data_IF_192291871123
#
_entry.id   IF_192291871123
#
_cell.length_a   1.000
_cell.length_b   1.000
_cell.length_c   1.000
_cell.angle_alpha   90.00
_cell.angle_beta   90.00
_cell.angle_gamma   90.00
#
_symmetry.space_group_name_H-M   'P 1'
#
loop_
_entity.id
_entity.type
_entity.pdbx_description
1 polymer ?
#
# COMPACT_ATOMS: atom_id res chain seq x y z
N UNK A 1 -66.62 -24.51 -27.09
CA UNK A 1 -65.52 -25.27 -28.10
C UNK A 1 -65.47 -27.32 -27.33
N UNK A 2 -66.44 -28.10 -28.71
CA UNK A 2 -66.56 -29.56 -28.30
C UNK A 2 -65.17 -29.73 -29.20
N UNK A 3 -65.28 -31.18 -28.29
CA UNK A 3 -63.85 -31.84 -28.62
C UNK A 3 -63.81 -32.36 -30.24
N UNK A 4 -64.54 -32.43 -30.88
CA UNK A 4 -64.94 -32.59 -32.49
C UNK A 4 -64.05 -31.84 -33.12
N UNK A 5 -64.06 -30.00 -32.20
CA UNK A 5 -63.74 -29.24 -33.46
C UNK A 5 -61.73 -29.27 -32.95
N UNK A 6 -61.31 -29.81 -31.94
CA UNK A 6 -60.13 -29.83 -31.53
C UNK A 6 -59.62 -30.93 -32.30
N UNK A 7 -60.14 -32.00 -32.66
CA UNK A 7 -59.76 -33.62 -33.64
C UNK A 7 -59.94 -32.74 -35.02
N UNK A 8 -61.25 -32.18 -35.83
CA UNK A 8 -60.81 -31.28 -36.78
C UNK A 8 -59.60 -30.54 -36.93
N UNK A 9 -59.10 -29.79 -36.09
CA UNK A 9 -58.54 -28.93 -36.15
C UNK A 9 -56.89 -29.98 -36.21
N UNK A 10 -57.20 -31.03 -35.42
CA UNK A 10 -55.38 -31.51 -35.58
C UNK A 10 -55.44 -32.48 -36.45
N UNK A 11 -56.44 -32.97 -37.13
CA UNK A 11 -56.75 -33.77 -38.61
C UNK A 11 -55.86 -33.23 -40.14
N UNK A 12 -56.75 -31.71 -39.71
CA UNK A 12 -56.57 -30.94 -40.59
C UNK A 12 -55.13 -30.26 -40.68
N UNK A 13 -54.48 -30.71 -39.64
CA UNK A 13 -52.96 -29.85 -39.64
C UNK A 13 -52.07 -30.91 -39.44
N UNK A 14 -52.15 -32.17 -39.37
CA UNK A 14 -51.55 -33.10 -39.36
C UNK A 14 -50.11 -33.04 -40.40
N UNK A 15 -50.68 -32.95 -41.47
CA UNK A 15 -49.21 -32.73 -42.51
C UNK A 15 -48.29 -31.46 -42.18
N UNK A 16 -48.88 -31.10 -41.59
CA UNK A 16 -47.32 -29.87 -41.18
C UNK A 16 -46.99 -29.96 -39.84
N UNK A 17 -47.10 -30.84 -39.38
CA UNK A 17 -46.08 -31.51 -37.72
C UNK A 17 -45.88 -32.39 -38.49
N UNK A 18 -45.36 -33.17 -39.69
CA UNK A 18 -44.73 -34.15 -39.97
C UNK A 18 -43.68 -33.60 -41.05
N UNK A 19 -43.14 -32.65 -40.29
CA UNK A 19 -41.68 -31.84 -41.14
C UNK A 19 -40.84 -32.59 -40.56
N UNK A 20 -39.96 -32.99 -41.32
CA UNK A 20 -38.30 -33.91 -40.92
C UNK A 20 -37.88 -32.88 -39.89
N UNK A 21 -37.62 -33.03 -38.97
CA UNK A 21 -36.95 -32.58 -38.06
C UNK A 21 -35.59 -32.24 -38.71
N UNK A 22 -35.44 -30.59 -37.91
CA UNK A 22 -34.29 -29.97 -38.94
C UNK A 22 -33.07 -30.47 -39.08
N UNK A 23 -32.19 -30.67 -40.30
CA UNK A 23 -31.12 -30.94 -40.85
C UNK A 23 -30.21 -30.96 -39.30
N UNK A 24 -29.42 -32.36 -39.21
CA UNK A 24 -28.06 -31.89 -38.56
C UNK A 24 -27.01 -30.85 -38.85
N UNK A 25 -27.13 -29.99 -39.70
CA UNK A 25 -26.02 -28.91 -40.05
C UNK A 25 -26.34 -27.92 -39.16
N UNK A 26 -27.98 -27.48 -39.37
CA UNK A 26 -28.58 -26.54 -38.33
C UNK A 26 -28.34 -26.56 -36.97
N UNK A 27 -28.27 -28.10 -36.18
CA UNK A 27 -27.93 -28.50 -34.71
C UNK A 27 -26.08 -28.26 -34.99
N UNK A 28 -25.71 -29.10 -35.66
CA UNK A 28 -24.32 -28.28 -35.62
C UNK A 28 -23.71 -26.92 -35.87
N UNK A 29 -24.42 -25.97 -36.26
CA UNK A 29 -23.79 -24.59 -35.91
C UNK A 29 -24.55 -24.17 -35.01
N UNK A 30 -25.17 -24.37 -34.29
CA UNK A 30 -26.21 -24.05 -33.06
C UNK A 30 -24.78 -24.37 -31.88
N UNK A 31 -24.56 -26.02 -31.74
CA UNK A 31 -23.51 -25.97 -30.60
C UNK A 31 -22.18 -26.14 -31.51
N UNK A 32 -21.79 -25.21 -31.95
CA UNK A 32 -20.08 -24.67 -32.25
C UNK A 32 -20.12 -23.46 -31.81
N UNK A 33 -21.34 -22.35 -31.78
CA UNK A 33 -21.40 -21.22 -31.29
C UNK A 33 -21.48 -21.07 -29.73
N UNK A 34 -21.54 -22.19 -29.22
CA UNK A 34 -21.85 -22.60 -27.99
C UNK A 34 -20.67 -22.43 -27.07
N UNK A 35 -19.80 -23.37 -27.26
CA UNK A 35 -18.41 -24.01 -27.28
C UNK A 35 -17.66 -22.75 -27.22
N UNK A 36 -17.95 -22.04 -28.10
CA UNK A 36 -16.48 -21.06 -28.30
C UNK A 36 -17.00 -19.85 -27.46
N UNK A 37 -18.30 -19.44 -26.72
CA UNK A 37 -18.45 -18.87 -25.68
C UNK A 37 -18.34 -19.54 -24.49
N UNK A 38 -18.25 -20.66 -24.26
CA UNK A 38 -18.20 -21.50 -23.18
C UNK A 38 -15.96 -21.59 -23.20
N UNK A 39 -15.70 -21.32 -23.71
CA UNK A 39 -13.94 -21.83 -23.93
C UNK A 39 -13.68 -20.80 -24.08
N UNK A 40 -14.06 -19.05 -24.71
CA UNK A 40 -13.73 -17.95 -24.18
C UNK A 40 -13.63 -17.89 -22.61
N UNK A 41 -15.02 -17.66 -21.99
CA UNK A 41 -15.20 -17.42 -20.43
C UNK A 41 -14.26 -18.27 -19.67
N UNK A 42 -14.46 -19.90 -20.00
CA UNK A 42 -12.43 -20.88 -19.07
C UNK A 42 -11.79 -20.53 -19.16
N UNK A 43 -11.14 -19.26 -20.52
CA UNK A 43 -9.72 -19.28 -20.51
C UNK A 43 -9.55 -17.51 -19.37
N UNK A 44 -10.59 -16.37 -20.20
CA UNK A 44 -10.70 -15.63 -18.71
C UNK A 44 -10.37 -15.58 -17.66
N UNK A 45 -11.54 -16.72 -16.94
CA UNK A 45 -11.64 -17.24 -15.20
C UNK A 45 -10.48 -17.69 -15.23
N UNK A 46 -9.65 -18.67 -15.86
CA UNK A 46 -8.05 -19.07 -15.74
C UNK A 46 -7.03 -18.17 -15.26
N UNK A 47 -7.13 -16.53 -16.23
CA UNK A 47 -5.91 -15.80 -16.16
C UNK A 47 -6.05 -14.96 -15.10
N UNK A 48 -7.96 -14.90 -14.65
CA UNK A 48 -8.18 -14.35 -13.47
C UNK A 48 -7.66 -15.17 -12.02
N UNK A 49 -7.53 -16.02 -12.18
CA UNK A 49 -6.82 -17.04 -10.76
C UNK A 49 -5.02 -17.19 -11.13
N UNK A 50 -4.48 -16.73 -11.72
CA UNK A 50 -2.94 -16.22 -12.28
C UNK A 50 -2.33 -15.25 -11.80
N UNK A 51 -2.97 -14.12 -11.50
CA UNK A 51 -2.69 -12.83 -11.02
C UNK A 51 -2.55 -12.78 -9.21
N UNK A 52 -3.62 -13.47 -8.65
CA UNK A 52 -3.80 -13.39 -7.34
C UNK A 52 -2.33 -14.17 -6.64
N UNK A 53 -1.43 -15.02 -6.99
CA UNK A 53 -0.83 -15.25 -6.33
C UNK A 53 0.39 -14.29 -6.52
N UNK A 54 0.60 -13.70 -7.83
CA UNK A 54 1.32 -12.39 -8.22
C UNK A 54 1.58 -11.18 -7.43
N UNK A 55 0.33 -10.74 -7.15
CA UNK A 55 -0.13 -9.48 -6.24
C UNK A 55 0.18 -10.14 -5.15
N UNK A 56 -0.22 -11.08 -4.65
CA UNK A 56 0.05 -11.37 -3.20
C UNK A 56 1.65 -11.82 -2.47
N UNK A 57 2.23 -12.46 -4.04
CA UNK A 57 3.16 -12.15 -3.41
C UNK A 57 4.82 -11.01 -3.46
N UNK A 58 4.12 -10.34 -4.24
CA UNK A 58 4.34 -8.83 -4.57
C UNK A 58 4.03 -7.89 -3.53
N UNK A 59 2.53 -8.21 -2.90
CA UNK A 59 2.09 -7.26 -1.65
C UNK A 59 2.79 -7.71 -0.72
N UNK A 60 3.03 -8.76 0.19
CA UNK A 60 3.93 -9.92 0.91
C UNK A 60 4.97 -9.46 0.77
N UNK A 61 5.44 -9.70 -0.17
CA UNK A 61 6.88 -8.76 -0.37
C UNK A 61 7.53 -7.19 -0.23
N UNK A 62 6.69 -6.54 -0.81
CA UNK A 62 6.72 -5.60 -0.10
C UNK A 62 6.08 -4.90 1.18
N UNK A 63 5.47 -5.73 1.63
CA UNK A 63 5.35 -5.51 2.96
C UNK A 63 5.99 -6.41 4.03
N UNK A 64 6.93 -7.03 3.79
CA UNK A 64 7.83 -7.78 4.41
C UNK A 64 9.21 -6.61 4.01
N UNK A 65 9.19 -6.17 2.81
CA UNK A 65 10.32 -5.71 2.65
C UNK A 65 10.42 -3.71 3.20
N UNK A 66 9.25 -3.61 3.42
CA UNK A 66 9.30 -2.41 4.05
C UNK A 66 9.26 -2.57 5.61
N UNK A 67 8.88 -3.79 6.45
CA UNK A 67 9.16 -4.06 7.79
C UNK A 67 10.64 -4.85 7.55
N UNK A 68 11.42 -5.46 6.95
CA UNK A 68 12.63 -5.70 6.84
C UNK A 68 13.84 -4.90 6.35
N UNK A 69 13.21 -3.95 5.38
CA UNK A 69 14.04 -2.63 5.04
C UNK A 69 15.17 -2.57 6.31
N UNK A 70 16.32 -2.94 6.24
CA UNK A 70 17.66 -2.28 7.61
C UNK A 70 17.63 -0.97 6.62
N UNK A 71 17.27 0.17 7.89
CA UNK A 71 17.38 1.26 8.15
C UNK A 71 18.74 1.70 6.32
N UNK A 72 18.35 2.45 5.52
CA UNK A 72 18.73 2.77 4.79
C UNK A 72 20.52 2.72 4.69
N UNK A 73 21.11 1.72 4.55
CA UNK A 73 22.72 1.59 5.08
C UNK A 73 23.54 2.74 4.24
N UNK A 74 22.68 4.19 4.80
CA UNK A 74 24.06 5.48 4.87
C UNK A 74 24.99 5.12 4.36
N UNK A 75 26.02 4.81 3.48
CA UNK A 75 27.32 4.95 2.67
C UNK A 75 28.02 5.91 4.11
N UNK A 76 28.54 4.70 4.72
CA UNK A 76 28.94 5.34 6.19
C UNK A 76 29.65 6.54 6.60
N UNK A 77 28.84 7.70 6.86
CA UNK A 77 28.43 8.60 6.72
C UNK A 77 29.81 9.19 6.75
N UNK A 78 30.14 10.93 5.94
CA UNK A 78 31.03 11.32 6.15
C UNK A 78 32.11 11.32 7.46
N UNK A 79 31.26 11.57 8.60
CA UNK A 79 31.74 11.64 9.97
C UNK A 79 32.45 10.09 10.00
N UNK A 80 32.45 9.08 9.63
CA UNK A 80 32.82 7.69 9.71
C UNK A 80 34.33 7.50 9.03
N UNK A 81 34.33 8.51 8.72
CA UNK A 81 35.50 8.80 8.21
C UNK A 81 36.41 9.16 8.75
N UNK A 82 36.29 10.32 9.96
CA UNK A 82 36.66 10.71 10.78
C UNK A 82 36.86 9.71 12.30
N UNK A 83 35.62 9.26 13.01
CA UNK A 83 35.43 8.07 13.46
C UNK A 83 34.50 7.30 13.88
N UNK A 84 34.95 5.95 13.54
CA UNK A 84 34.00 5.49 13.43
C UNK A 84 32.83 5.46 14.93
N UNK A 85 33.19 5.81 15.79
CA UNK A 85 32.39 6.20 17.17
C UNK A 85 30.95 7.19 16.32
N UNK A 86 31.34 7.76 15.90
CA UNK A 86 29.92 8.80 15.49
C UNK A 86 28.80 8.29 14.39
N UNK A 87 30.09 7.30 13.32
CA UNK A 87 28.99 6.20 12.95
C UNK A 87 27.77 6.08 13.44
N UNK A 88 28.02 5.17 15.03
CA UNK A 88 27.24 4.56 15.54
C UNK A 88 26.07 5.52 16.27
N UNK A 89 26.43 6.52 16.27
CA UNK A 89 25.66 7.77 16.87
C UNK A 89 24.99 8.14 15.99
N UNK A 90 25.27 8.73 14.41
CA UNK A 90 24.53 9.04 13.68
C UNK A 90 23.61 8.13 13.41
N UNK A 91 23.84 7.04 13.17
CA UNK A 91 22.73 5.78 13.35
C UNK A 91 21.56 5.93 14.27
N UNK A 92 22.10 5.78 15.55
CA UNK A 92 21.10 5.86 16.74
C UNK A 92 20.31 7.41 15.97
N UNK A 93 20.82 8.25 16.25
CA UNK A 93 19.93 9.45 15.63
C UNK A 93 18.97 9.06 14.78
N UNK A 94 19.14 8.62 13.70
CA UNK A 94 18.53 8.71 12.55
C UNK A 94 16.87 7.43 12.64
N UNK A 95 17.66 6.17 13.43
CA UNK A 95 16.37 5.45 13.95
C UNK A 95 15.75 6.43 14.53
N UNK A 96 16.18 6.65 15.83
CA UNK A 96 15.24 7.77 16.56
C UNK A 96 14.22 8.69 15.81
N UNK A 97 14.97 9.51 14.82
CA UNK A 97 14.28 10.67 13.73
C UNK A 97 13.10 9.77 13.16
N UNK A 98 13.42 8.19 12.39
CA UNK A 98 12.78 8.00 11.64
C UNK A 98 11.53 7.35 12.33
N UNK A 99 11.60 6.90 14.14
CA UNK A 99 10.36 6.32 14.74
C UNK A 99 9.57 7.76 15.04
N UNK A 100 10.07 8.48 15.39
CA UNK A 100 9.02 9.51 15.98
C UNK A 100 8.78 10.37 14.48
N UNK A 101 9.15 10.44 13.24
CA UNK A 101 8.57 10.88 12.17
C UNK A 101 7.48 9.80 11.82
N UNK A 102 7.85 8.49 12.08
CA UNK A 102 6.16 7.93 11.44
C UNK A 102 5.36 8.18 12.65
N UNK A 103 5.49 8.24 13.71
CA UNK A 103 4.29 8.58 15.30
C UNK A 103 3.96 10.02 14.33
N UNK A 104 4.58 11.44 14.06
CA UNK A 104 3.85 12.31 13.98
C UNK A 104 2.95 12.42 12.33
N UNK A 105 3.58 11.65 11.67
CA UNK A 105 2.35 11.66 10.13
C UNK A 105 1.18 10.77 10.59
N UNK A 106 1.28 9.97 11.58
CA UNK A 106 -0.37 9.26 12.16
C UNK A 106 -0.77 10.80 12.42
N UNK A 107 -0.24 11.99 12.95
CA UNK A 107 -1.19 13.19 13.22
C UNK A 107 -1.16 14.20 12.24
N UNK A 108 -2.75 14.50 12.17
CA UNK A 108 -3.12 15.61 11.57
C UNK A 108 -2.10 17.16 11.28
N UNK A 109 -1.53 17.30 12.50
CA UNK A 109 -0.58 18.51 12.97
C UNK A 109 0.48 18.22 12.76
N UNK A 110 0.69 17.06 11.61
CA UNK A 110 2.08 17.23 11.02
C UNK A 110 2.83 18.19 10.39
N UNK A 111 1.75 19.42 9.69
CA UNK A 111 2.33 20.04 8.87
C UNK A 111 2.87 21.26 9.36
N UNK A 112 2.66 21.11 11.15
CA UNK A 112 3.24 22.33 11.42
C UNK A 112 4.32 22.28 11.52
N UNK A 113 5.26 21.37 11.37
CA UNK A 113 6.41 21.22 12.44
C UNK A 113 7.38 20.73 10.58
N UNK A 114 6.74 20.46 9.58
CA UNK A 114 7.67 20.26 8.36
C UNK A 114 8.40 21.15 8.10
N UNK A 115 7.92 22.51 7.64
CA UNK A 115 9.14 22.97 8.04
C UNK A 115 10.50 23.76 8.53
N UNK A 116 10.00 23.48 9.94
CA UNK A 116 11.28 23.55 10.93
C UNK A 116 11.73 22.10 10.77
N UNK A 117 11.66 20.88 10.57
CA UNK A 117 12.30 20.03 10.13
C UNK A 117 13.22 19.71 8.97
N UNK A 118 12.67 20.69 8.01
CA UNK A 118 13.54 20.72 6.55
C UNK A 118 14.39 21.44 6.95
N UNK A 119 13.90 23.06 7.22
CA UNK A 119 15.00 23.77 8.00
C UNK A 119 17.09 23.10 8.64
N UNK A 120 16.34 22.08 9.43
CA UNK A 120 17.17 21.44 10.58
C UNK A 120 17.71 20.31 9.25
N UNK A 121 17.44 19.62 8.18
CA UNK A 121 17.59 18.76 7.00
C UNK A 121 18.40 19.50 6.41
N UNK A 122 18.19 21.01 5.63
CA UNK A 122 19.24 22.06 5.02
C UNK A 122 20.29 22.06 5.90
N UNK A 123 20.61 22.08 7.20
CA UNK A 123 21.92 22.66 8.00
C UNK A 123 21.92 21.55 7.80
N UNK A 124 21.85 20.28 8.09
CA UNK A 124 23.00 19.02 8.60
C UNK A 124 23.43 18.49 7.03
N UNK A 125 22.74 19.35 5.70
CA UNK A 125 23.51 18.82 4.06
C UNK A 125 24.19 19.82 4.29
N UNK A 126 24.33 21.19 4.40
CA UNK A 126 25.41 22.26 4.60
C UNK A 126 26.28 21.77 5.25
N UNK A 127 26.48 21.27 6.68
CA UNK A 127 27.87 20.48 7.19
C UNK A 127 28.21 19.37 6.71
N UNK A 128 27.15 18.46 6.33
CA UNK A 128 27.87 17.47 5.51
C UNK A 128 28.65 17.86 4.26
N UNK A 129 28.23 18.79 3.55
CA UNK A 129 28.80 19.39 2.31
C UNK A 129 30.45 20.10 2.67
N UNK A 130 30.54 20.68 3.61
CA UNK A 130 31.56 21.20 4.39
C UNK A 130 32.73 20.45 4.86
N UNK A 131 31.96 19.10 5.11
CA UNK A 131 33.04 18.23 5.98
C UNK A 131 33.62 17.25 4.68
N UNK A 132 32.89 17.02 3.63
CA UNK A 132 33.76 16.61 2.26
C UNK A 132 34.97 17.44 2.04
N UNK A 133 34.97 18.60 2.05
CA UNK A 133 36.48 19.13 1.75
C UNK A 133 36.71 20.01 2.63
N UNK A 134 36.55 19.60 3.89
CA UNK A 134 37.14 19.69 5.52
C UNK A 134 38.41 20.21 5.10
N UNK A 135 39.60 21.03 5.62
CA UNK A 135 41.00 20.77 6.06
C UNK A 135 40.80 19.60 7.31
N UNK A 136 42.08 18.73 7.42
CA UNK A 136 42.46 18.08 8.37
C UNK A 136 42.24 19.22 9.56
N UNK A 137 41.84 18.43 10.51
CA UNK A 137 41.70 18.84 11.78
C UNK A 137 40.15 19.97 12.15
N UNK A 138 39.33 20.43 11.40
CA UNK A 138 38.12 21.08 11.59
C UNK A 138 36.87 19.77 11.27
N UNK A 139 37.22 18.58 10.92
CA UNK A 139 36.49 17.94 10.81
C UNK A 139 35.50 17.60 11.90
N UNK A 140 36.54 17.07 13.19
CA UNK A 140 35.86 17.41 14.17
C UNK A 140 34.89 17.73 14.66
N UNK A 141 35.24 19.11 14.82
CA UNK A 141 34.39 20.24 14.65
C UNK A 141 32.83 20.03 14.09
N UNK A 142 32.88 20.22 12.61
CA UNK A 142 32.09 19.88 11.69
C UNK A 142 31.48 18.52 12.45
N UNK A 143 31.60 17.36 12.87
CA UNK A 143 31.45 16.56 13.28
C UNK A 143 30.45 16.44 14.37
N UNK A 144 31.13 17.04 15.43
CA UNK A 144 30.29 17.47 16.80
C UNK A 144 28.50 18.63 16.58
N UNK A 145 29.28 19.77 15.10
CA UNK A 145 27.92 20.18 14.87
C UNK A 145 27.22 19.58 14.67
N UNK A 146 27.46 18.81 13.00
CA UNK A 146 26.08 17.93 12.76
C UNK A 146 25.71 16.97 14.03
N UNK A 147 26.61 16.27 14.83
CA UNK A 147 25.70 15.58 15.75
C UNK A 147 24.68 16.39 16.82
N UNK A 148 24.81 17.56 17.06
CA UNK A 148 24.15 18.43 18.21
C UNK A 148 23.18 18.70 17.31
N UNK A 149 23.04 19.18 15.87
CA UNK A 149 21.95 19.38 15.08
C UNK A 149 20.72 18.13 14.79
N UNK A 150 21.29 16.71 14.54
CA UNK A 150 21.12 15.16 14.71
C UNK A 150 20.35 15.24 16.28
N UNK A 151 20.37 15.77 17.72
CA UNK A 151 20.18 15.96 18.12
C UNK A 151 18.77 16.64 18.87
N UNK A 152 19.61 18.20 18.11
CA UNK A 152 18.13 19.44 17.95
C UNK A 152 17.28 18.60 17.04
N UNK A 153 17.22 18.05 16.68
CA UNK A 153 15.85 17.61 15.18
C UNK A 153 15.21 16.38 16.28
N UNK A 154 15.89 15.41 16.62
CA UNK A 154 15.32 14.54 18.42
C UNK A 154 14.37 15.35 18.90
N UNK A 155 14.63 16.13 19.58
CA UNK A 155 14.16 16.83 20.43
C UNK A 155 13.35 17.87 20.44
N UNK A 156 13.23 18.45 19.17
CA UNK A 156 12.19 18.99 18.19
C UNK A 156 11.23 17.96 18.52
N UNK A 157 11.54 16.90 17.69
CA UNK A 157 10.23 15.74 17.21
C UNK A 157 9.21 14.94 18.74
N UNK A 158 10.26 15.37 19.57
CA UNK A 158 10.04 14.42 20.59
C UNK A 158 8.55 15.86 21.48
N UNK A 159 9.28 16.98 21.31
CA UNK A 159 8.64 17.76 22.23
C UNK A 159 6.94 18.54 21.67
N UNK A 160 7.10 18.01 20.07
CA UNK A 160 6.07 18.07 19.23
C UNK A 160 5.11 17.00 19.26
N UNK A 161 6.04 15.73 19.02
CA UNK A 161 4.95 14.87 19.60
C UNK A 161 4.45 14.97 21.31
N UNK A 162 4.80 15.37 22.11
CA UNK A 162 4.16 15.22 23.37
C UNK A 162 3.05 16.59 23.96
N UNK A 163 3.53 17.46 23.11
CA UNK A 163 2.28 18.39 22.68
C UNK A 163 0.98 18.01 22.06
N UNK A 164 1.45 17.14 20.77
CA UNK A 164 0.17 16.76 20.27
C UNK A 164 -0.37 15.36 21.31
N UNK A 165 0.46 14.53 21.80
CA UNK A 165 -0.11 13.51 22.80
C UNK A 165 -1.02 13.91 23.93
N UNK A 166 -0.73 15.81 24.46
CA UNK A 166 -0.86 16.48 25.43
C UNK A 166 -2.23 16.87 25.64
N UNK A 167 -2.44 17.59 23.91
CA UNK A 167 -3.82 18.28 23.56
C UNK A 167 -4.72 17.23 23.06
N UNK A 168 -4.27 16.19 22.50
CA UNK A 168 -5.25 15.08 21.89
C UNK A 168 -5.20 13.49 22.80
N UNK A 169 -5.48 13.70 23.85
CA UNK A 169 -5.26 12.19 24.31
C UNK A 169 -6.01 10.76 24.01
N UNK A 170 -6.89 11.13 22.74
CA UNK A 170 -7.57 10.11 22.07
C UNK A 170 -6.96 9.56 21.17
N UNK A 171 -6.54 8.22 21.14
CA UNK A 171 -6.59 7.69 19.46
C UNK A 171 -7.68 7.42 19.22
N UNK A 172 -8.09 8.08 17.63
CA UNK A 172 -9.04 7.88 16.44
C UNK A 172 -9.12 6.23 17.09
N UNK A 173 -10.28 5.88 17.82
CA UNK A 173 -11.28 4.98 18.10
C UNK A 173 -12.01 4.88 16.96
N UNK A 174 -11.66 4.09 15.70
CA UNK A 174 -12.38 4.09 14.97
C UNK A 174 -13.99 3.40 15.29
N UNK A 175 -15.06 3.77 15.00
CA UNK A 175 -16.13 4.11 15.50
C UNK A 175 -16.73 2.52 15.07
N UNK A 176 -17.17 1.87 16.09
CA UNK A 176 -18.58 0.77 15.85
C UNK A 176 -19.73 1.50 16.47
N UNK A 177 -20.32 2.06 16.16
CA UNK A 177 -21.82 2.05 15.83
C UNK A 177 -22.56 1.35 17.43
N UNK A 178 -23.74 2.22 17.73
CA UNK A 178 -24.78 1.86 18.20
C UNK A 178 -25.03 0.10 18.55
N UNK A 179 -25.19 -0.07 19.97
CA UNK A 179 -26.29 -0.99 20.02
C UNK A 179 -27.06 0.12 21.67
N UNK A 180 -27.84 0.34 21.58
CA UNK A 180 -28.76 0.59 22.69
C UNK A 180 -29.40 -0.78 22.49
N UNK A 181 -28.97 -1.39 23.85
CA UNK A 181 -29.20 -2.33 24.17
C UNK A 181 -30.50 -1.72 25.50
N UNK A 182 -32.02 -1.74 24.72
CA UNK A 182 -32.84 -1.25 25.95
C UNK A 182 -33.19 -2.29 27.06
N UNK A 183 -33.66 -1.91 28.00
CA UNK A 183 -33.74 -1.51 29.51
C UNK A 183 -35.57 -0.87 29.09
N UNK A 184 -36.27 -2.31 28.79
CA UNK A 184 -37.86 -2.25 29.36
C UNK A 184 -38.32 -3.54 29.06
#
# INVERSE_FOLDING_TARGET
MTSEQIEKIIESHRGHFEVEGPGLSLWQGVSAQLDDRAQKRHRLWQAIRSAAAVVALVGMGAALGIYLQPAPVVDGGIAALVDPQFAKMEADYQQRIQEKYQQLVSYEQADAVRADLERLDEAMAEIKAELEVAPPGKEEELVRSLLDTYRAKVYILERVLSRIQMTNPEPIELGTTESSNSLI
#
